data_IF_649670679192
#
_entry.id   IF_649670679192
#
_cell.length_a   1.000
_cell.length_b   1.000
_cell.length_c   1.000
_cell.angle_alpha   90.00
_cell.angle_beta   90.00
_cell.angle_gamma   90.00
#
_symmetry.space_group_name_H-M   'P 1'
#
loop_
_entity.id
_entity.type
_entity.pdbx_description
1 polymer ?
#
# COMPACT_ATOMS: atom_id res chain seq x y z
N UNK A 1 46.16 12.25 -49.24
CA UNK A 1 44.42 11.80 -49.43
C UNK A 1 43.74 11.45 -48.04
N UNK A 2 44.48 11.64 -46.91
CA UNK A 2 44.15 11.69 -45.57
C UNK A 2 43.42 12.68 -44.75
N UNK A 3 43.60 13.93 -45.16
CA UNK A 3 42.52 15.15 -44.23
C UNK A 3 41.51 15.21 -44.44
N UNK A 4 40.80 14.74 -45.33
CA UNK A 4 39.21 15.17 -45.69
C UNK A 4 38.12 14.45 -45.12
N UNK A 5 38.52 12.91 -44.55
CA UNK A 5 38.16 12.22 -44.10
C UNK A 5 37.09 12.34 -43.17
N UNK A 6 37.54 12.80 -41.64
CA UNK A 6 36.52 13.01 -41.01
C UNK A 6 35.80 14.09 -41.26
N UNK A 7 35.62 15.20 -42.27
CA UNK A 7 34.80 16.12 -42.40
C UNK A 7 33.60 15.93 -43.46
N UNK A 8 33.81 14.54 -44.20
CA UNK A 8 32.95 14.25 -44.16
C UNK A 8 31.70 13.01 -43.67
N UNK A 9 32.41 12.82 -42.90
CA UNK A 9 31.45 12.16 -41.75
C UNK A 9 30.67 13.03 -40.94
N UNK A 10 31.14 13.99 -40.72
CA UNK A 10 30.53 15.35 -39.56
C UNK A 10 29.49 15.80 -40.49
N UNK A 11 29.71 15.89 -41.64
CA UNK A 11 28.59 16.69 -43.06
C UNK A 11 27.27 15.44 -43.07
N UNK A 12 27.78 14.45 -43.04
CA UNK A 12 27.13 12.88 -43.25
C UNK A 12 26.07 12.97 -41.99
N UNK A 13 26.35 13.22 -40.85
CA UNK A 13 25.57 12.97 -39.41
C UNK A 13 24.79 14.24 -39.50
N UNK A 14 25.24 15.31 -39.44
CA UNK A 14 24.43 16.77 -39.48
C UNK A 14 22.99 16.72 -40.56
N UNK A 15 23.54 15.84 -41.79
CA UNK A 15 22.25 15.95 -42.66
C UNK A 15 21.35 14.91 -42.17
N UNK A 16 21.80 13.97 -41.98
CA UNK A 16 20.67 12.47 -41.27
C UNK A 16 20.11 13.30 -40.20
N UNK A 17 21.04 14.30 -39.13
CA UNK A 17 20.30 14.80 -37.72
C UNK A 17 19.30 15.97 -38.36
N UNK A 18 19.20 16.33 -39.60
CA UNK A 18 18.38 17.76 -39.99
C UNK A 18 17.33 16.92 -40.54
N UNK A 19 17.16 15.69 -41.55
CA UNK A 19 16.30 15.14 -42.11
C UNK A 19 14.94 14.69 -41.25
N UNK A 20 15.87 13.74 -39.73
CA UNK A 20 15.25 12.78 -38.70
C UNK A 20 14.30 14.07 -38.04
N UNK A 21 14.95 15.06 -37.75
CA UNK A 21 13.79 16.52 -36.91
C UNK A 21 13.00 16.71 -37.77
N UNK A 22 13.10 17.18 -39.03
CA UNK A 22 11.81 17.27 -39.94
C UNK A 22 10.50 16.63 -39.79
N UNK A 23 10.88 15.15 -39.72
CA UNK A 23 9.92 14.19 -39.75
C UNK A 23 9.41 13.93 -38.44
N UNK A 24 10.17 13.79 -38.15
CA UNK A 24 9.53 13.58 -36.49
C UNK A 24 8.63 15.22 -36.05
N UNK A 25 9.19 16.05 -36.36
CA UNK A 25 8.33 18.04 -36.05
C UNK A 25 6.89 17.63 -36.67
N UNK A 26 6.73 17.36 -38.35
CA UNK A 26 6.27 16.86 -39.29
C UNK A 26 4.56 16.40 -38.63
N UNK A 27 5.04 14.75 -38.10
CA UNK A 27 4.46 14.21 -37.29
C UNK A 27 3.45 14.62 -35.84
N UNK A 28 3.83 15.55 -35.18
CA UNK A 28 3.42 16.20 -34.10
C UNK A 28 2.39 17.33 -34.88
N UNK A 29 2.22 17.51 -35.65
CA UNK A 29 1.53 18.62 -36.08
C UNK A 29 0.12 18.31 -36.73
N UNK A 30 -0.23 16.95 -36.85
CA UNK A 30 -1.64 16.24 -37.32
C UNK A 30 -2.15 15.52 -35.95
N UNK A 31 -2.94 16.69 -35.25
CA UNK A 31 -4.27 15.89 -34.69
C UNK A 31 -5.03 16.83 -34.30
N UNK A 32 -6.06 17.22 -35.10
CA UNK A 32 -7.24 18.18 -34.02
C UNK A 32 -8.01 17.60 -32.93
N UNK A 33 -7.74 17.88 -31.99
CA UNK A 33 -8.63 17.42 -30.90
C UNK A 33 -10.36 17.72 -31.48
N UNK A 34 -11.15 16.55 -31.42
CA UNK A 34 -12.43 16.48 -32.09
C UNK A 34 -13.07 17.12 -30.04
N UNK A 35 -13.86 17.95 -29.74
CA UNK A 35 -15.01 18.60 -28.61
C UNK A 35 -15.26 17.25 -28.25
N UNK A 36 -14.91 16.64 -26.67
CA UNK A 36 -16.20 15.46 -26.61
C UNK A 36 -17.19 16.46 -26.00
N UNK A 37 -18.48 15.67 -26.36
CA UNK A 37 -19.72 16.38 -25.78
C UNK A 37 -19.64 16.22 -24.96
N UNK A 38 -20.10 17.22 -23.87
CA UNK A 38 -20.34 17.24 -22.12
C UNK A 38 -22.13 16.63 -22.48
N UNK A 39 -22.59 15.54 -21.59
CA UNK A 39 -23.59 15.54 -21.76
C UNK A 39 -24.06 16.23 -20.13
N UNK A 40 -25.53 17.17 -20.91
CA UNK A 40 -26.10 17.90 -19.90
C UNK A 40 -26.68 17.10 -18.67
N UNK A 41 -26.26 17.92 -17.60
CA UNK A 41 -26.51 17.98 -16.31
C UNK A 41 -28.66 17.54 -16.18
N UNK A 42 -29.02 16.39 -16.13
CA UNK A 42 -30.26 16.06 -15.38
C UNK A 42 -30.65 16.87 -14.45
N UNK A 43 -31.77 17.50 -14.37
CA UNK A 43 -32.06 18.07 -13.05
C UNK A 43 -32.57 16.94 -12.35
N UNK A 44 -32.34 16.81 -11.00
CA UNK A 44 -32.94 16.36 -9.79
C UNK A 44 -33.61 17.00 -9.00
N UNK A 45 -35.06 16.87 -8.90
CA UNK A 45 -35.89 17.68 -8.68
C UNK A 45 -35.48 17.83 -6.55
N UNK A 46 -36.32 19.10 -5.94
CA UNK A 46 -35.53 19.47 -4.30
C UNK A 46 -36.01 18.66 -3.79
N UNK A 47 -35.15 18.22 -2.83
CA UNK A 47 -35.39 17.73 -1.73
C UNK A 47 -35.45 18.63 -0.56
N UNK A 48 -36.74 19.33 -0.28
CA UNK A 48 -36.49 19.97 1.17
C UNK A 48 -36.63 19.24 2.50
N UNK A 49 -35.44 19.63 3.54
CA UNK A 49 -35.72 18.46 4.82
C UNK A 49 -34.20 19.05 5.27
N UNK A 50 -34.87 20.47 6.19
CA UNK A 50 -34.46 21.00 7.05
C UNK A 50 -33.89 20.04 8.02
N UNK A 51 -32.76 19.33 8.78
CA UNK A 51 -32.02 18.95 10.01
C UNK A 51 -30.62 19.06 9.91
N UNK A 52 -30.80 19.90 11.40
CA UNK A 52 -29.23 20.20 11.83
C UNK A 52 -28.78 18.78 12.56
N UNK A 53 -28.16 17.96 11.79
CA UNK A 53 -27.26 16.89 12.42
C UNK A 53 -26.03 17.08 12.40
N UNK A 54 -24.97 17.30 12.94
CA UNK A 54 -23.58 17.42 13.66
C UNK A 54 -23.28 16.41 13.85
N UNK A 55 -22.80 15.42 12.52
CA UNK A 55 -22.85 13.66 12.68
C UNK A 55 -21.45 13.48 13.03
N UNK A 56 -21.48 13.38 14.29
CA UNK A 56 -20.02 12.78 14.82
C UNK A 56 -19.70 11.54 13.51
N UNK A 57 -18.80 11.39 13.19
CA UNK A 57 -18.45 9.99 12.24
C UNK A 57 -18.62 9.39 13.24
N UNK A 58 -19.81 8.57 12.75
CA UNK A 58 -19.59 6.60 13.33
C UNK A 58 -18.06 6.07 13.05
N UNK A 59 -17.72 5.70 13.57
CA UNK A 59 -16.39 4.92 13.47
C UNK A 59 -16.97 3.45 12.60
N UNK A 60 -15.97 3.76 11.30
CA UNK A 60 -16.05 3.37 10.35
C UNK A 60 -15.81 1.57 10.47
N UNK A 61 -17.01 1.30 10.96
CA UNK A 61 -16.79 -0.49 11.19
C UNK A 61 -17.42 -1.11 10.09
N UNK A 62 -16.13 -1.63 9.42
CA UNK A 62 -16.55 -2.64 7.94
C UNK A 62 -15.72 -2.84 7.39
N UNK A 63 -14.89 -3.69 7.28
CA UNK A 63 -13.65 -4.57 6.53
C UNK A 63 -13.74 -5.88 6.35
N UNK A 64 -13.29 -6.94 5.84
CA UNK A 64 -13.96 -8.23 6.05
C UNK A 64 -13.46 -8.57 7.48
N UNK A 65 -14.96 -9.06 7.65
CA UNK A 65 -15.16 -9.53 9.20
C UNK A 65 -14.08 -9.84 10.23
N UNK A 66 -13.30 -10.65 9.60
CA UNK A 66 -11.76 -11.11 10.01
C UNK A 66 -10.43 -10.32 9.86
N UNK A 67 -10.21 -8.76 10.63
CA UNK A 67 -8.65 -8.82 10.07
C UNK A 67 -8.07 -9.10 11.15
N UNK A 68 -7.00 -9.33 10.86
CA UNK A 68 -5.58 -9.59 11.13
C UNK A 68 -5.06 -9.13 12.72
N UNK A 69 -5.21 -9.84 13.76
CA UNK A 69 -4.79 -9.31 14.78
C UNK A 69 -4.20 -9.80 15.59
N UNK A 70 -2.74 -9.26 16.31
CA UNK A 70 -2.26 -9.47 17.28
C UNK A 70 -2.55 -8.86 18.89
N UNK A 71 -1.83 -9.49 20.07
CA UNK A 71 -2.15 -9.16 21.63
C UNK A 71 -3.27 -9.01 22.14
N UNK A 72 -4.02 -8.16 22.47
CA UNK A 72 -5.46 -8.88 23.41
C UNK A 72 -6.56 -8.50 22.89
N UNK A 73 -7.30 -10.10 22.14
CA UNK A 73 -9.11 -9.97 21.88
C UNK A 73 -9.65 -9.04 22.64
N UNK A 74 -9.59 -8.51 23.83
CA UNK A 74 -10.44 -7.72 24.70
C UNK A 74 -9.72 -6.46 25.15
N UNK A 75 -8.95 -6.52 24.37
CA UNK A 75 -8.14 -4.66 24.89
C UNK A 75 -9.09 -3.83 23.89
N UNK A 76 -8.85 -2.68 25.09
CA UNK A 76 -10.13 -1.63 24.69
C UNK A 76 -9.43 -0.44 23.78
N UNK A 77 -8.24 -0.97 23.49
CA UNK A 77 -7.05 0.20 22.35
C UNK A 77 -6.95 -0.47 21.31
N UNK A 78 -7.07 -0.21 20.02
CA UNK A 78 -6.88 -0.62 18.96
C UNK A 78 -5.65 -0.11 18.45
N UNK A 79 -4.62 -0.21 17.91
CA UNK A 79 -3.78 -0.03 17.31
C UNK A 79 -3.77 -0.67 15.46
N UNK A 80 -4.32 0.46 14.66
CA UNK A 80 -4.50 -0.10 12.94
C UNK A 80 -3.45 0.16 12.50
N UNK A 81 -2.53 -0.28 11.36
CA UNK A 81 -2.02 0.25 10.32
C UNK A 81 -2.17 -0.51 9.13
N UNK A 82 -2.83 0.59 8.16
CA UNK A 82 -2.70 0.33 6.58
C UNK A 82 -1.16 0.14 6.40
N UNK A 83 -0.55 -0.55 5.70
CA UNK A 83 0.80 -1.17 5.30
C UNK A 83 0.56 -1.75 3.96
N UNK A 84 2.16 -1.61 3.67
CA UNK A 84 2.70 -2.04 2.36
C UNK A 84 3.64 -2.60 2.66
N UNK A 85 4.01 -3.76 2.17
CA UNK A 85 5.19 -4.43 2.86
C UNK A 85 6.49 -3.70 1.75
N UNK A 86 6.13 -3.27 0.82
CA UNK A 86 7.29 -2.85 -0.11
C UNK A 86 7.44 -1.16 0.74
N UNK A 87 6.99 -0.86 0.87
CA UNK A 87 6.86 0.66 1.45
C UNK A 87 8.30 1.02 2.49
N UNK A 88 9.14 1.81 2.28
CA UNK A 88 10.17 2.13 2.99
C UNK A 88 10.12 2.83 4.17
N UNK A 89 9.09 3.14 4.50
CA UNK A 89 8.52 3.71 5.82
C UNK A 89 8.15 3.06 6.62
N UNK A 90 7.09 1.90 6.03
CA UNK A 90 6.88 1.09 6.40
C UNK A 90 7.48 -0.07 7.03
N UNK A 91 8.77 -0.54 6.24
CA UNK A 91 9.66 -1.25 6.40
C UNK A 91 10.05 -0.68 7.94
N UNK A 92 10.40 0.51 7.95
CA UNK A 92 11.14 1.62 8.76
C UNK A 92 10.54 1.51 10.39
N UNK A 93 8.36 1.34 10.43
CA UNK A 93 7.86 1.85 11.45
C UNK A 93 7.93 0.23 11.84
N UNK A 94 8.31 -1.13 11.14
CA UNK A 94 8.30 -2.33 11.77
C UNK A 94 8.46 -2.58 13.07
N UNK A 95 9.83 -2.50 13.21
CA UNK A 95 10.51 -2.59 14.71
C UNK A 95 10.11 -1.42 15.70
N UNK A 96 9.63 -1.04 15.04
CA UNK A 96 8.57 -0.04 16.47
C UNK A 96 7.65 -0.30 17.10
N UNK A 97 6.68 -0.89 15.70
CA UNK A 97 5.25 -1.58 16.24
C UNK A 97 5.49 -2.77 16.67
N UNK A 98 6.81 -3.95 16.91
CA UNK A 98 7.51 -4.71 16.93
C UNK A 98 7.60 -4.42 18.57
N UNK A 99 8.02 -3.52 19.14
CA UNK A 99 8.38 -2.98 20.22
C UNK A 99 7.03 -2.63 21.28
N UNK A 100 6.47 -2.18 20.69
CA UNK A 100 5.32 -1.33 20.95
C UNK A 100 3.94 -2.60 21.08
N UNK A 101 4.05 -4.14 20.22
CA UNK A 101 3.52 -5.02 20.57
C UNK A 101 3.97 -5.77 21.84
N UNK A 102 5.44 -5.66 22.19
CA UNK A 102 6.04 -6.33 23.29
C UNK A 102 5.63 -5.61 24.52
N UNK A 103 5.68 -4.31 24.65
CA UNK A 103 5.45 -3.40 25.93
C UNK A 103 3.96 -3.61 26.26
N UNK A 104 3.01 -2.88 25.19
CA UNK A 104 1.95 -3.47 25.53
C UNK A 104 1.32 -4.32 25.70
N UNK A 105 1.50 -5.48 25.34
CA UNK A 105 1.04 -6.65 25.44
C UNK A 105 -0.58 -7.03 25.11
N UNK A 106 -1.22 -7.82 25.89
CA UNK A 106 -2.97 -7.67 26.30
C UNK A 106 -3.41 -6.16 26.32
N UNK A 107 -2.76 -5.17 26.82
CA UNK A 107 -3.63 -4.31 27.00
C UNK A 107 -3.79 -3.33 25.72
N UNK A 108 -3.53 -3.47 24.48
CA UNK A 108 -3.92 -3.07 23.16
C UNK A 108 -3.87 -4.32 21.85
N UNK A 109 -5.01 -4.07 20.89
CA UNK A 109 -4.77 -4.55 19.64
C UNK A 109 -4.17 -4.23 18.45
N UNK A 110 -3.88 -4.44 18.11
CA UNK A 110 -2.68 -4.65 16.84
C UNK A 110 -3.21 -5.03 15.66
N UNK A 111 -3.48 -4.09 14.96
CA UNK A 111 -4.42 -4.78 13.33
C UNK A 111 -3.99 -4.13 12.26
N UNK A 112 -3.72 -5.69 11.60
CA UNK A 112 -2.93 -4.56 9.95
C UNK A 112 -3.61 -4.72 9.23
N UNK A 113 -3.56 -3.75 8.45
CA UNK A 113 -4.52 -3.60 6.82
C UNK A 113 -3.77 -3.82 5.88
N UNK A 114 -3.90 -4.64 4.85
CA UNK A 114 -3.78 -4.41 3.49
C UNK A 114 -3.74 -3.18 2.59
N UNK A 115 -2.48 -2.13 2.00
CA UNK A 115 -2.76 -1.32 1.51
C UNK A 115 -1.71 -0.93 0.14
N UNK A 116 -1.85 -1.87 -0.22
CA UNK A 116 -0.53 -1.82 -1.73
C UNK A 116 -0.54 -0.70 -2.78
N UNK A 117 0.66 -0.11 -2.55
CA UNK A 117 0.80 1.32 -3.52
C UNK A 117 0.88 0.95 -4.88
N UNK A 118 0.43 1.43 -5.91
CA UNK A 118 0.66 1.03 -7.33
C UNK A 118 1.98 1.33 -7.84
N UNK A 119 2.46 2.51 -7.00
CA UNK A 119 3.94 3.05 -7.64
C UNK A 119 5.30 2.15 -6.93
N UNK A 120 4.60 0.69 -6.14
CA UNK A 120 5.63 -0.42 -5.72
C UNK A 120 5.07 -1.70 -6.48
N UNK A 121 6.15 -2.08 -7.21
CA UNK A 121 6.06 -2.69 -8.27
C UNK A 121 6.21 -4.53 -7.58
N UNK A 122 6.24 -4.52 -6.22
CA UNK A 122 6.21 -5.78 -5.64
C UNK A 122 5.03 -5.83 -4.54
N UNK A 123 4.44 -5.04 -4.22
CA UNK A 123 3.40 -4.55 -3.09
C UNK A 123 2.02 -5.64 -3.18
N UNK A 124 1.69 -5.57 -4.34
CA UNK A 124 0.51 -6.56 -4.66
C UNK A 124 0.93 -8.05 -4.48
N UNK A 125 2.03 -8.39 -5.07
CA UNK A 125 2.19 -9.58 -4.66
C UNK A 125 2.70 -10.18 -3.47
N UNK A 126 3.62 -8.96 -2.33
CA UNK A 126 3.76 -8.99 -1.26
C UNK A 126 2.62 -9.02 -0.05
N UNK A 127 1.27 -8.36 -0.29
CA UNK A 127 0.01 -8.67 0.14
C UNK A 127 -0.32 -9.77 -0.20
N UNK A 128 -0.58 -10.20 -1.27
CA UNK A 128 -0.82 -11.43 -1.60
C UNK A 128 -0.28 -13.02 -1.18
N UNK A 129 1.00 -12.23 -0.79
CA UNK A 129 1.75 -13.68 -0.35
C UNK A 129 1.48 -13.66 1.49
N UNK A 130 1.22 -12.54 2.09
CA UNK A 130 0.68 -12.73 3.29
C UNK A 130 -0.88 -13.09 3.54
N UNK A 131 -2.00 -12.90 2.60
CA UNK A 131 -2.72 -13.47 3.00
C UNK A 131 -2.93 -14.80 2.33
N UNK A 132 -2.38 -15.82 1.58
CA UNK A 132 -2.23 -17.20 1.48
C UNK A 132 -1.69 -17.50 2.11
N UNK A 133 -0.66 -17.19 2.91
CA UNK A 133 -0.06 -17.11 3.94
C UNK A 133 -1.28 -17.73 5.19
N UNK A 134 -2.12 -16.63 5.53
CA UNK A 134 -2.67 -16.57 6.48
C UNK A 134 -4.39 -17.74 6.26
N UNK A 135 -4.49 -17.63 4.86
CA UNK A 135 -5.34 -19.41 4.48
C UNK A 135 -4.48 -20.72 5.00
N UNK A 136 -3.60 -20.70 5.57
CA UNK A 136 -3.48 -21.84 6.21
C UNK A 136 -2.39 -21.49 7.90
N UNK A 137 -2.81 -20.21 8.54
CA UNK A 137 -2.79 -20.12 9.84
C UNK A 137 -1.73 -19.23 9.89
N UNK A 138 -0.59 -18.83 8.97
CA UNK A 138 0.88 -18.20 9.08
C UNK A 138 0.70 -16.81 8.73
N UNK A 139 -0.25 -16.00 8.65
CA UNK A 139 -0.28 -14.80 8.05
C UNK A 139 0.85 -13.76 8.99
N UNK A 140 1.02 -13.77 10.60
CA UNK A 140 1.95 -13.13 11.15
C UNK A 140 3.47 -13.46 10.52
N UNK A 141 3.64 -14.74 10.61
CA UNK A 141 4.70 -15.10 10.48
C UNK A 141 4.95 -14.45 8.99
N UNK A 142 4.35 -14.96 7.84
CA UNK A 142 5.26 -14.63 6.74
C UNK A 142 4.74 -12.98 6.51
N UNK A 143 4.17 -11.98 7.30
CA UNK A 143 4.24 -10.85 7.60
C UNK A 143 5.61 -10.10 8.34
N UNK A 144 5.51 -10.93 9.39
CA UNK A 144 7.57 -10.68 10.13
C UNK A 144 8.26 -11.03 9.14
N UNK A 145 8.30 -11.78 8.19
CA UNK A 145 9.35 -11.98 7.20
C UNK A 145 9.75 -11.33 6.22
N UNK A 146 8.40 -10.85 5.59
CA UNK A 146 8.17 -10.03 4.60
C UNK A 146 8.78 -8.10 4.92
N UNK A 147 8.66 -8.23 6.01
CA UNK A 147 8.84 -6.66 6.69
C UNK A 147 10.81 -6.71 6.75
N UNK A 148 11.15 -7.66 7.70
CA UNK A 148 12.65 -7.91 8.19
C UNK A 148 13.78 -8.45 7.11
N UNK A 149 12.81 -8.69 5.84
CA UNK A 149 13.63 -8.73 4.70
C UNK A 149 13.56 -7.82 3.15
N UNK A 150 12.58 -6.90 4.01
CA UNK A 150 12.32 -5.94 2.58
C UNK A 150 13.59 -5.57 1.39
N UNK A 151 14.31 -5.00 2.60
CA UNK A 151 15.54 -4.41 1.67
C UNK A 151 15.93 -5.77 0.30
N UNK A 152 16.06 -7.03 0.69
CA UNK A 152 16.45 -8.19 0.13
C UNK A 152 15.64 -8.20 -0.90
N UNK A 153 14.21 -8.60 -0.94
CA UNK A 153 13.37 -8.38 -1.97
C UNK A 153 12.96 -7.29 -2.45
N UNK A 154 12.40 -6.17 -1.97
CA UNK A 154 11.72 -4.96 -2.64
C UNK A 154 12.98 -4.50 -3.89
N UNK A 155 14.19 -5.08 -4.71
CA UNK A 155 14.91 -4.57 -5.39
C UNK A 155 15.27 -5.69 -6.36
N UNK A 156 14.08 -7.30 -5.76
CA UNK A 156 14.84 -8.34 -7.15
C UNK A 156 13.96 -7.91 -8.07
N UNK A 157 13.80 -8.45 -9.17
CA UNK A 157 13.50 -8.15 -10.24
C UNK A 157 12.13 -9.08 -10.54
N UNK A 158 11.91 -10.07 -9.65
CA UNK A 158 10.54 -10.66 -9.74
C UNK A 158 10.47 -11.45 -8.04
N UNK A 159 9.92 -10.73 -7.33
CA UNK A 159 9.99 -10.94 -5.50
C UNK A 159 9.07 -12.35 -5.27
N UNK A 160 8.37 -12.48 -6.37
CA UNK A 160 7.79 -14.14 -5.93
C UNK A 160 7.83 -15.40 -5.74
N UNK A 161 9.13 -15.44 -5.98
CA UNK A 161 10.13 -16.95 -6.05
C UNK A 161 10.74 -17.06 -4.34
N UNK A 162 11.26 -15.97 -3.84
CA UNK A 162 11.95 -15.24 -2.77
C UNK A 162 10.57 -15.61 -1.74
N UNK A 163 9.44 -14.81 -2.20
CA UNK A 163 8.16 -15.40 -0.97
C UNK A 163 7.61 -16.77 -1.06
N UNK A 164 7.97 -17.55 -2.66
CA UNK A 164 7.40 -19.42 -2.19
C UNK A 164 8.46 -19.91 -1.63
N UNK A 165 9.65 -19.36 -1.51
CA UNK A 165 10.77 -19.90 -0.10
C UNK A 165 10.68 -19.45 0.88
N UNK A 166 10.01 -18.47 1.86
CA UNK A 166 9.24 -17.87 2.99
C UNK A 166 8.32 -19.19 3.43
N UNK A 167 7.57 -19.29 2.51
CA UNK A 167 6.62 -20.29 2.70
C UNK A 167 6.60 -21.62 3.18
N UNK A 168 7.89 -22.04 2.24
CA UNK A 168 8.93 -23.45 2.49
C UNK A 168 9.48 -23.57 3.75
N UNK A 169 10.15 -22.02 4.00
CA UNK A 169 10.86 -22.25 5.14
C UNK A 169 9.83 -22.17 6.79
N UNK A 170 8.68 -21.91 6.47
CA UNK A 170 7.72 -21.60 7.54
C UNK A 170 6.89 -22.99 7.49
N UNK A 171 7.36 -23.96 6.62
CA UNK A 171 6.53 -25.22 6.46
C UNK A 171 5.32 -24.99 5.57
N UNK A 172 4.86 -24.40 5.40
CA UNK A 172 3.54 -24.19 4.59
C UNK A 172 3.42 -25.44 3.52
N UNK A 173 2.04 -25.70 3.24
CA UNK A 173 2.05 -26.64 1.45
C UNK A 173 2.29 -25.06 0.42
N UNK A 174 3.54 -25.58 0.16
CA UNK A 174 4.30 -24.63 -0.77
C UNK A 174 3.64 -24.55 -2.60
N UNK A 175 2.46 -26.17 -2.72
CA UNK A 175 1.69 -26.11 -3.84
C UNK A 175 0.44 -25.52 -3.68
N UNK A 176 -0.12 -25.34 -2.63
CA UNK A 176 -1.42 -24.39 -1.94
C UNK A 176 -0.76 -22.95 -1.83
N UNK A 177 -0.08 -22.27 -1.36
CA UNK A 177 0.38 -21.69 -0.73
C UNK A 177 0.53 -20.76 -2.43
N UNK A 178 1.15 -21.40 -3.11
CA UNK A 178 1.49 -20.61 -4.63
C UNK A 178 0.30 -20.58 -5.71
N UNK A 179 -0.65 -21.56 -5.61
CA UNK A 179 -2.27 -21.59 -6.41
C UNK A 179 -3.13 -20.38 -5.45
N UNK A 180 -2.80 -20.00 -3.90
CA UNK A 180 -3.44 -19.27 -3.44
C UNK A 180 -3.43 -17.51 -3.73
N UNK A 181 -2.19 -17.56 -3.74
CA UNK A 181 -1.62 -16.16 -4.07
C UNK A 181 -1.78 -15.59 -5.26
N UNK A 182 -2.74 -16.44 -6.28
CA UNK A 182 -3.63 -16.13 -7.33
C UNK A 182 -5.06 -16.25 -7.65
N UNK A 183 -5.80 -16.32 -5.93
CA UNK A 183 -7.22 -16.80 -5.84
C UNK A 183 -7.62 -15.67 -5.77
N UNK A 184 -9.08 -15.53 -6.46
CA UNK A 184 -9.69 -14.40 -6.20
C UNK A 184 -9.99 -14.25 -5.14
N UNK A 185 -10.15 -15.08 -4.25
CA UNK A 185 -10.39 -14.97 -2.35
C UNK A 185 -9.44 -13.85 -1.83
N UNK A 186 -7.95 -14.53 -2.20
CA UNK A 186 -7.17 -13.67 -1.39
C UNK A 186 -6.89 -12.25 -2.06
N UNK A 187 -7.03 -12.09 -3.40
CA UNK A 187 -7.66 -10.32 -4.02
C UNK A 187 -8.53 -9.90 -3.58
N UNK A 188 -9.47 -10.08 -3.84
CA UNK A 188 -10.65 -9.78 -2.53
C UNK A 188 -10.34 -9.34 -1.58
N UNK A 189 -9.43 -9.69 -0.47
CA UNK A 189 -9.47 -9.76 0.87
C UNK A 189 -8.54 -8.21 0.66
N UNK A 190 -7.33 -8.61 0.22
CA UNK A 190 -6.68 -7.37 -0.68
C UNK A 190 -7.04 -5.92 -0.73
N UNK A 191 -8.27 -6.10 -1.82
CA UNK A 191 -8.67 -4.99 -2.40
C UNK A 191 -9.77 -4.56 -1.12
N UNK A 192 -10.72 -5.48 -0.26
CA UNK A 192 -11.22 -5.06 0.79
C UNK A 192 -10.93 -4.22 1.77
N UNK A 193 -9.23 -4.72 2.35
CA UNK A 193 -8.97 -3.71 3.30
C UNK A 193 -8.45 -2.29 2.65
N UNK A 194 -7.67 -2.41 0.92
CA UNK A 194 -7.62 -1.46 0.23
C UNK A 194 -8.86 -0.07 -0.05
N UNK A 195 -9.90 -0.51 -0.22
CA UNK A 195 -11.22 0.27 -0.16
C UNK A 195 -11.69 1.14 1.13
N UNK A 196 -11.53 -0.40 2.06
CA UNK A 196 -11.93 0.59 3.92
C UNK A 196 -10.53 1.25 3.81
N UNK A 197 -9.46 1.46 3.35
CA UNK A 197 -8.65 2.10 3.88
C UNK A 197 -8.69 4.21 2.95
N UNK A 198 -9.37 3.47 2.20
CA UNK A 198 -9.61 4.76 1.02
C UNK A 198 -10.86 5.82 1.66
N UNK A 199 -11.84 4.81 2.06
CA UNK A 199 -12.85 4.82 2.69
C UNK A 199 -12.84 5.57 3.79
N UNK A 200 -11.22 5.45 4.72
CA UNK A 200 -11.24 6.09 6.16
C UNK A 200 -10.07 7.04 5.64
N UNK A 201 -9.76 7.54 4.51
CA UNK A 201 -8.99 8.61 3.93
C UNK A 201 -7.66 8.30 3.85
N UNK A 202 -7.37 7.40 3.64
CA UNK A 202 -5.75 6.94 3.95
C UNK A 202 -5.60 7.45 2.63
N UNK A 203 -4.12 7.95 1.88
CA UNK A 203 -3.77 8.52 0.83
C UNK A 203 -2.53 7.98 0.68
N UNK A 204 -1.89 6.85 1.47
CA UNK A 204 -0.63 6.57 1.85
C UNK A 204 -0.54 5.93 2.88
N UNK A 205 1.03 5.23 3.06
CA UNK A 205 1.30 4.05 3.96
C UNK A 205 2.85 4.60 4.41
N UNK A 206 3.22 4.46 6.12
CA UNK A 206 2.18 3.88 7.00
C UNK A 206 0.88 4.64 7.03
N UNK A 207 -0.35 4.33 7.10
CA UNK A 207 -1.16 5.37 7.98
C UNK A 207 -1.93 4.19 9.23
N UNK A 208 -1.37 4.82 10.37
CA UNK A 208 -2.32 4.49 11.78
C UNK A 208 -3.10 5.40 12.64
N UNK A 209 -3.76 4.31 12.72
CA UNK A 209 -5.04 4.66 13.84
C UNK A 209 -4.93 4.07 15.02
N UNK A 210 -5.46 4.95 16.35
CA UNK A 210 -5.99 4.18 17.63
C UNK A 210 -7.37 4.84 17.93
N UNK A 211 -7.98 3.73 17.79
CA UNK A 211 -9.35 3.32 18.58
C UNK A 211 -10.11 4.12 16.78
N UNK A 212 -10.00 3.93 16.01
CA UNK A 212 -10.21 4.78 14.60
C UNK A 212 -10.00 5.90 14.45
N UNK A 213 -8.74 6.56 15.33
CA UNK A 213 -8.79 7.96 15.24
C UNK A 213 -7.08 7.92 14.65
N UNK A 214 -6.84 8.74 13.11
CA UNK A 214 -6.14 8.87 12.49
C UNK A 214 -4.76 9.76 13.35
N UNK A 215 -3.57 9.37 13.41
CA UNK A 215 -2.47 10.16 13.77
C UNK A 215 -2.32 10.70 12.82
N UNK A 216 -1.31 11.85 12.82
CA UNK A 216 -0.34 12.57 12.45
C UNK A 216 0.74 11.98 11.66
N UNK A 217 1.35 12.04 10.64
CA UNK A 217 2.43 11.06 10.27
C UNK A 217 3.70 11.24 10.68
N UNK A 218 3.70 12.76 11.53
CA UNK A 218 5.16 13.03 12.43
C UNK A 218 4.80 12.40 13.95
N UNK A 219 3.80 11.77 14.10
CA UNK A 219 3.43 11.48 15.64
C UNK A 219 3.64 9.77 15.52
N UNK A 220 3.64 9.06 13.72
CA UNK A 220 3.92 7.79 13.87
C UNK A 220 5.62 7.34 13.86
N UNK A 221 5.75 7.17 15.36
CA UNK A 221 7.34 6.98 15.69
C UNK A 221 7.32 6.14 17.06
N UNK A 222 7.89 5.53 16.88
CA UNK A 222 8.03 4.46 18.76
C UNK A 222 7.65 5.57 19.73
N UNK A 223 8.14 6.90 20.25
CA UNK A 223 7.85 7.78 20.89
C UNK A 223 6.72 8.43 20.81
N UNK A 224 6.30 8.92 19.85
CA UNK A 224 4.52 8.92 19.61
C UNK A 224 3.49 7.82 19.28
N UNK A 225 3.78 7.10 19.03
CA UNK A 225 2.54 5.77 19.51
C UNK A 225 2.94 5.76 21.08
N UNK A 226 3.91 5.20 21.55
CA UNK A 226 3.77 5.22 23.34
C UNK A 226 3.08 6.23 23.95
N UNK A 227 3.09 7.54 23.36
CA UNK A 227 2.16 8.55 23.88
C UNK A 227 1.26 8.87 23.69
N UNK A 228 1.00 8.22 22.52
CA UNK A 228 -0.78 8.13 22.18
C UNK A 228 -1.15 7.37 22.32
N UNK A 229 -0.91 5.91 23.18
CA UNK A 229 -1.23 5.01 23.38
C UNK A 229 -1.16 5.09 25.22
N UNK A 230 -0.50 5.48 25.89
CA UNK A 230 -0.41 5.72 26.79
C UNK A 230 -1.72 6.95 27.65
N UNK A 231 -1.92 8.02 26.40
CA UNK A 231 -2.71 8.99 26.85
C UNK A 231 -4.09 8.14 26.76
N UNK A 232 -4.34 7.28 25.48
CA UNK A 232 -5.70 6.70 25.56
C UNK A 232 -6.00 5.27 26.82
N UNK A 233 -5.26 4.70 27.07
CA UNK A 233 -4.91 3.93 28.08
C UNK A 233 -5.29 4.39 29.47
N UNK A 234 -5.11 5.85 29.20
CA UNK A 234 -5.40 6.90 31.08
C UNK A 234 -4.10 6.66 31.71
N UNK A 235 -3.05 6.06 31.23
CA UNK A 235 -1.56 5.89 32.25
C UNK A 235 -1.09 7.72 32.25
N UNK A 236 -0.81 7.84 33.49
CA UNK A 236 -0.55 9.09 33.75
C UNK A 236 1.19 9.24 34.14
N UNK A 237 1.95 9.96 33.36
CA UNK A 237 3.52 10.14 33.30
C UNK A 237 3.36 10.54 34.85
#
# INVERSE_FOLDING_TARGET
>A
MKRYLPFAIIAGVLVIALAGGAVLWRSSQQTPAQPFAQPSPTALPPQSGTGNNTTVSEPVTAGPDNPHTRGGATAKVTLEEYGDYQCPPCGALYPDVKTIEQEYGDQVRFIFRQFPLQMHKHALVAAHAAEAAALQGHFWEMHDMLYQNQLSWSVAEDARPVFIQYAKMLGLDVDRFTRDMDSPEVAARVMADSERGKAAGVQGTPTVFINGRQLKPEVVTLEGLRMALDFTLGKKK
#
